data_IF_417155583391
#
_entry.id   IF_417155583391
#
_cell.length_a   1.000
_cell.length_b   1.000
_cell.length_c   1.000
_cell.angle_alpha   90.00
_cell.angle_beta   90.00
_cell.angle_gamma   90.00
#
_symmetry.space_group_name_H-M   'P 1'
#
loop_
_entity.id
_entity.type
_entity.pdbx_description
1 polymer ?
#
# COMPACT_ATOMS: atom_id res chain seq x y z
N UNK A 1 1.94 -23.03 3.72
CA UNK A 1 1.74 -21.85 2.38
C UNK A 1 1.91 -20.50 2.64
N UNK A 2 2.68 -19.99 2.36
CA UNK A 2 2.68 -18.24 2.30
C UNK A 2 1.57 -17.90 1.40
N UNK A 3 0.77 -16.89 2.22
CA UNK A 3 -0.03 -16.05 1.28
C UNK A 3 0.58 -15.37 0.23
N UNK A 4 -0.35 -14.61 -0.80
CA UNK A 4 -0.18 -13.78 -1.80
C UNK A 4 0.45 -12.86 -1.39
N UNK A 5 -0.08 -12.05 -0.55
CA UNK A 5 0.51 -11.03 0.04
C UNK A 5 1.95 -11.03 0.57
N UNK A 6 1.83 -12.01 1.29
CA UNK A 6 3.14 -12.45 2.31
C UNK A 6 4.33 -12.72 1.14
N UNK A 7 3.89 -12.78 -0.30
CA UNK A 7 5.02 -13.00 -1.44
C UNK A 7 5.09 -11.49 -2.01
N UNK A 8 4.09 -11.13 -2.07
CA UNK A 8 4.44 -9.33 -2.07
C UNK A 8 5.33 -8.16 -1.33
N UNK A 9 5.22 -8.74 0.27
CA UNK A 9 6.02 -8.21 1.21
C UNK A 9 7.32 -8.31 0.86
N UNK A 10 7.55 -9.91 0.86
CA UNK A 10 8.88 -10.65 0.74
C UNK A 10 9.59 -9.42 -1.12
N UNK A 11 8.96 -9.43 -2.02
CA UNK A 11 9.32 -8.41 -2.94
C UNK A 11 9.80 -7.25 -2.73
N UNK A 12 8.86 -6.73 -2.19
CA UNK A 12 9.68 -5.03 -1.21
C UNK A 12 10.72 -5.15 -0.08
N UNK A 13 10.49 -6.01 0.64
CA UNK A 13 11.37 -5.71 1.76
C UNK A 13 13.25 -5.92 1.19
N UNK A 14 13.35 -7.50 -0.11
CA UNK A 14 14.38 -7.38 -1.05
C UNK A 14 14.61 -5.76 -1.28
N UNK A 15 13.68 -5.10 -2.07
CA UNK A 15 13.57 -4.01 -2.75
C UNK A 15 14.78 -2.71 -1.92
N UNK A 16 13.70 -2.98 -0.96
CA UNK A 16 14.68 -2.16 0.73
C UNK A 16 15.91 -2.05 1.40
N UNK A 17 16.34 -3.70 1.31
CA UNK A 17 17.28 -3.65 1.34
C UNK A 17 18.57 -3.49 0.51
N UNK A 18 18.41 -2.93 -0.62
CA UNK A 18 19.10 -1.77 -1.50
C UNK A 18 19.05 -0.19 -1.56
N UNK A 19 18.27 0.39 -0.68
CA UNK A 19 18.05 1.58 -0.52
C UNK A 19 18.19 1.99 0.78
N UNK A 20 19.06 3.00 0.65
CA UNK A 20 19.69 3.55 2.07
C UNK A 20 18.85 4.30 3.23
N UNK A 21 18.04 5.15 2.02
CA UNK A 21 17.14 6.23 2.83
C UNK A 21 15.47 5.37 2.90
N UNK A 22 15.18 4.32 2.99
CA UNK A 22 14.10 3.47 3.14
C UNK A 22 14.09 2.79 4.50
N UNK A 23 13.05 2.59 4.83
CA UNK A 23 13.17 1.70 6.34
C UNK A 23 11.47 1.82 6.10
N UNK A 24 11.30 0.52 6.12
CA UNK A 24 10.01 -0.07 5.65
C UNK A 24 9.73 -1.09 7.00
N UNK A 25 8.80 -1.03 7.98
CA UNK A 25 8.32 -2.10 8.83
C UNK A 25 7.22 -2.79 8.51
N UNK A 26 6.79 -3.88 8.87
CA UNK A 26 5.80 -5.12 8.26
C UNK A 26 5.26 -4.94 9.96
N UNK A 27 3.99 -4.75 10.07
CA UNK A 27 3.37 -4.82 10.99
C UNK A 27 2.53 -5.63 11.41
N UNK A 28 2.18 -6.43 12.41
CA UNK A 28 1.96 -7.71 12.97
C UNK A 28 1.35 -7.36 14.29
N UNK A 29 -0.47 -6.70 14.01
CA UNK A 29 -0.66 -6.44 15.32
C UNK A 29 -1.81 -7.11 15.59
N UNK A 30 -2.00 -7.84 16.89
CA UNK A 30 -3.37 -9.03 17.06
C UNK A 30 -4.30 -7.48 18.10
N UNK A 31 -4.08 -6.31 18.21
CA UNK A 31 -5.41 -5.40 18.96
C UNK A 31 -5.19 -4.46 18.24
N UNK A 32 -5.03 -3.88 17.52
CA UNK A 32 -5.26 -2.68 16.53
C UNK A 32 -6.07 -3.56 15.27
N UNK A 33 -7.53 -3.41 14.88
CA UNK A 33 -8.35 -3.78 13.97
C UNK A 33 -7.81 -2.82 12.74
N UNK A 34 -7.90 -3.55 11.83
CA UNK A 34 -7.57 -3.01 10.54
C UNK A 34 -6.10 -1.97 9.59
N UNK A 35 -5.16 -1.90 11.05
CA UNK A 35 -4.17 -1.25 10.80
C UNK A 35 -3.56 -2.20 9.49
N UNK A 36 -3.10 -0.79 8.31
CA UNK A 36 -2.11 -1.42 7.45
C UNK A 36 -1.35 -2.43 7.46
N UNK A 37 -0.89 -3.14 6.44
CA UNK A 37 0.32 -4.34 6.89
C UNK A 37 1.34 -3.72 7.31
N UNK A 38 1.85 -2.68 6.68
CA UNK A 38 3.45 -1.57 6.60
C UNK A 38 3.16 -0.29 6.96
N UNK A 39 3.76 -0.02 7.81
CA UNK A 39 4.60 1.45 8.17
C UNK A 39 5.74 1.95 7.30
N UNK A 40 5.74 2.55 6.56
CA UNK A 40 7.15 2.77 5.51
C UNK A 40 7.72 4.48 5.51
N UNK A 41 8.81 4.56 5.48
CA UNK A 41 9.25 5.90 5.44
C UNK A 41 10.42 5.83 3.95
N UNK A 42 9.97 6.65 2.77
CA UNK A 42 10.71 6.47 1.54
C UNK A 42 11.41 8.03 1.46
N UNK A 43 12.60 8.17 1.39
CA UNK A 43 13.57 9.44 0.87
C UNK A 43 12.69 10.78 1.62
N UNK A 44 12.22 10.15 2.95
CA UNK A 44 11.37 11.52 3.80
C UNK A 44 9.67 11.62 3.97
N UNK A 45 9.31 10.97 3.13
CA UNK A 45 8.20 10.66 3.09
C UNK A 45 7.60 9.43 4.11
N UNK A 46 6.84 9.38 4.84
CA UNK A 46 6.08 8.39 5.73
C UNK A 46 4.58 8.49 5.27
N UNK A 47 4.36 6.86 5.25
CA UNK A 47 2.90 6.47 4.38
C UNK A 47 2.73 5.31 5.27
N UNK A 48 1.55 4.89 5.17
CA UNK A 48 1.34 3.40 5.93
C UNK A 48 0.45 2.76 4.31
N UNK A 49 1.18 1.37 4.32
CA UNK A 49 0.42 0.69 3.06
C UNK A 49 0.12 -0.77 3.41
N UNK A 50 -1.37 -0.79 3.24
CA UNK A 50 -2.27 -2.42 3.01
C UNK A 50 -1.74 -2.89 1.58
N UNK A 51 -1.45 -4.06 1.91
CA UNK A 51 -1.33 -4.78 0.72
C UNK A 51 -2.20 -5.89 0.43
N UNK A 52 -2.55 -5.73 -1.19
CA UNK A 52 -3.22 -7.06 -1.18
C UNK A 52 -3.21 -7.73 -2.86
N UNK A 53 -3.48 -8.67 -3.07
CA UNK A 53 -2.69 -9.48 -3.67
C UNK A 53 -3.81 -10.46 -4.68
N UNK A 54 -5.55 -9.77 -5.09
CA UNK A 54 -6.56 -10.06 -5.38
C UNK A 54 -6.83 -9.52 -6.44
N UNK A 55 -7.89 -10.39 -7.15
CA UNK A 55 -8.82 -9.18 -8.13
C UNK A 55 -10.63 -9.26 -7.98
N UNK A 56 -10.35 -9.21 -6.35
CA UNK A 56 -11.70 -9.04 -5.43
C UNK A 56 -12.62 -7.57 -5.46
N UNK A 57 -13.37 -7.31 -5.62
CA UNK A 57 -14.27 -5.97 -5.76
C UNK A 57 -13.96 -5.25 -4.68
N UNK A 58 -13.56 -4.01 -4.79
CA UNK A 58 -13.08 -3.14 -3.32
C UNK A 58 -11.79 -3.67 -2.81
N UNK A 59 -10.67 -4.54 -3.42
CA UNK A 59 -9.63 -5.55 -3.28
C UNK A 59 -9.62 -6.12 -2.08
N UNK A 60 -10.89 -6.12 -1.33
CA UNK A 60 -11.25 -7.19 -0.38
C UNK A 60 -11.20 -6.41 1.02
N UNK A 61 -11.08 -5.46 0.90
CA UNK A 61 -11.17 -4.07 2.29
C UNK A 61 -12.02 -4.91 3.10
N UNK A 62 -11.70 -5.00 4.82
CA UNK A 62 -12.59 -5.13 5.78
C UNK A 62 -12.94 -3.43 5.75
N UNK A 63 -14.14 -3.48 6.46
CA UNK A 63 -14.72 -2.38 7.19
C UNK A 63 -13.70 -1.96 8.26
N UNK A 64 -13.03 -2.55 8.78
CA UNK A 64 -12.06 -2.01 9.64
C UNK A 64 -11.19 -0.97 9.31
N UNK A 65 -10.15 -1.70 7.64
CA UNK A 65 -9.41 -1.17 7.51
C UNK A 65 -9.53 0.02 6.33
N UNK A 66 -11.17 -0.10 5.90
CA UNK A 66 -11.71 1.29 5.27
C UNK A 66 -11.72 1.99 6.75
N UNK A 67 -12.15 2.03 7.79
CA UNK A 67 -12.52 3.39 8.55
C UNK A 67 -10.99 3.67 9.29
N UNK A 68 -10.04 2.59 9.23
CA UNK A 68 -8.44 3.37 9.70
C UNK A 68 -8.18 3.91 8.85
N UNK A 69 -8.02 3.55 7.61
CA UNK A 69 -7.51 4.85 6.24
C UNK A 69 -8.29 5.86 6.30
N UNK A 70 -9.74 6.05 6.40
CA UNK A 70 -10.50 6.94 6.38
C UNK A 70 -9.95 7.95 7.85
N UNK A 71 -9.55 7.06 9.10
CA UNK A 71 -9.56 8.00 10.02
C UNK A 71 -8.37 8.82 9.65
N UNK A 72 -6.95 8.01 9.40
CA UNK A 72 -5.84 8.72 9.76
C UNK A 72 -5.47 9.80 8.50
N UNK A 73 -6.21 9.67 7.40
CA UNK A 73 -5.96 10.61 5.88
C UNK A 73 -7.18 11.75 6.40
N UNK A 74 -8.15 11.79 7.80
CA UNK A 74 -8.57 13.01 8.01
C UNK A 74 -7.63 13.41 8.98
N UNK A 75 -6.58 13.10 9.65
CA UNK A 75 -5.69 13.68 10.60
C UNK A 75 -4.48 14.23 9.05
N UNK A 76 -4.80 13.83 8.18
CA UNK A 76 -3.56 14.05 7.04
C UNK A 76 -2.78 13.17 7.34
N UNK A 77 -2.92 12.23 7.71
CA UNK A 77 -1.58 10.80 6.87
C UNK A 77 -1.80 10.40 5.97
N UNK A 78 -0.93 10.32 5.41
CA UNK A 78 -0.92 9.50 4.08
C UNK A 78 -0.95 7.57 4.02
N UNK A 79 -2.05 7.30 3.67
CA UNK A 79 -2.78 5.62 3.63
C UNK A 79 -3.11 5.15 2.30
N UNK A 80 -1.83 3.80 1.41
CA UNK A 80 -2.38 3.60 0.36
C UNK A 80 -2.36 2.03 0.16
N UNK A 81 -3.25 1.36 -0.02
CA UNK A 81 -3.51 -0.13 -0.93
C UNK A 81 -2.46 -0.13 -1.87
N UNK A 82 -1.78 -1.18 -1.89
CA UNK A 82 -0.71 -1.50 -2.87
C UNK A 82 -1.53 -3.22 -3.40
N UNK A 83 -2.29 -2.91 -4.53
CA UNK A 83 -2.76 -4.45 -4.90
C UNK A 83 -2.22 -5.24 -5.98
N UNK A 84 -1.62 -6.26 -6.05
CA UNK A 84 -1.19 -7.14 -7.26
C UNK A 84 -2.19 -7.84 -8.00
N UNK A 85 -2.49 -7.28 -8.97
CA UNK A 85 -3.56 -7.88 -9.63
C UNK A 85 -2.96 -9.00 -11.08
N UNK A 86 -2.75 -10.16 -10.16
CA UNK A 86 -1.94 -11.27 -11.15
C UNK A 86 -2.22 -11.46 -12.50
N UNK A 87 -3.35 -11.80 -13.10
CA UNK A 87 -4.22 -11.96 -14.13
C UNK A 87 -4.40 -11.08 -14.68
N UNK A 88 -3.84 -9.80 -14.75
CA UNK A 88 -3.76 -8.57 -15.58
C UNK A 88 -2.41 -8.65 -14.99
N UNK A 89 -1.53 -8.63 -14.59
CA UNK A 89 0.25 -8.73 -14.53
C UNK A 89 0.26 -6.63 -14.34
N UNK A 90 -0.42 -6.22 -13.12
CA UNK A 90 -0.10 -5.19 -12.87
C UNK A 90 -0.20 -4.72 -11.26
N UNK A 91 0.51 -3.66 -10.76
CA UNK A 91 0.25 -3.37 -9.70
C UNK A 91 -0.46 -1.90 -9.35
N UNK A 92 -1.41 -2.21 -8.87
CA UNK A 92 -2.39 -0.75 -8.56
C UNK A 92 -2.46 -0.51 -7.21
N UNK A 93 -1.86 1.14 -7.30
CA UNK A 93 -2.15 2.18 -5.93
C UNK A 93 -3.46 2.47 -5.95
N UNK A 94 -3.90 2.82 -4.84
CA UNK A 94 -5.03 2.86 -4.76
C UNK A 94 -5.20 3.56 -2.93
N UNK A 95 -6.12 4.38 -2.92
CA UNK A 95 -6.59 5.18 -1.75
C UNK A 95 -8.01 5.16 -1.44
N UNK A 96 -7.98 4.79 -0.48
CA UNK A 96 -10.04 4.81 0.46
C UNK A 96 -10.08 6.41 0.29
N UNK A 97 -11.30 6.64 -0.45
CA UNK A 97 -12.02 8.13 -0.65
C UNK A 97 -13.34 7.61 0.12
N UNK A 98 -13.61 8.50 1.21
CA UNK A 98 -15.44 9.52 1.46
C UNK A 98 -16.25 8.53 0.29
N UNK A 99 -17.50 7.82 0.28
CA UNK A 99 -17.58 7.00 1.12
C UNK A 99 -17.19 5.76 1.87
N UNK A 100 -15.80 5.42 1.42
CA UNK A 100 -14.92 4.31 2.01
C UNK A 100 -14.76 3.66 0.73
N UNK A 101 -14.95 4.30 -0.39
CA UNK A 101 -14.58 3.34 -1.84
C UNK A 101 -12.90 3.46 -1.89
N UNK A 102 -12.06 2.39 -2.80
CA UNK A 102 -10.92 2.35 -3.09
C UNK A 102 -11.37 2.95 -4.54
N UNK A 103 -10.21 4.12 -4.74
CA UNK A 103 -9.83 4.77 -5.71
C UNK A 103 -8.45 4.24 -6.34
N UNK A 104 -8.15 4.16 -7.45
CA UNK A 104 -7.29 3.67 -8.31
C UNK A 104 -6.13 5.66 -8.46
N UNK A 105 -5.22 5.30 -7.82
CA UNK A 105 -4.24 6.49 -7.76
C UNK A 105 -3.53 6.00 -8.87
N UNK A 106 -2.19 5.53 -9.13
CA UNK A 106 -1.86 4.95 -10.18
C UNK A 106 -1.80 3.33 -10.24
N UNK A 107 -1.06 2.76 -11.46
CA UNK A 107 -0.87 1.27 -12.44
C UNK A 107 0.40 1.24 -12.71
N UNK A 108 0.94 0.38 -12.34
CA UNK A 108 2.23 -0.01 -13.00
C UNK A 108 2.54 -1.39 -13.59
N UNK A 109 3.29 -1.55 -13.99
CA UNK A 109 3.50 -3.20 -14.50
C UNK A 109 4.11 -4.19 -13.29
N UNK A 110 3.66 -5.61 -13.23
CA UNK A 110 4.15 -6.00 -12.01
C UNK A 110 5.61 -7.04 -12.71
N UNK A 111 6.54 -5.99 -12.08
CA UNK A 111 7.72 -6.32 -12.29
C UNK A 111 8.52 -5.81 -11.29
N UNK A 112 10.05 -6.15 -11.35
CA UNK A 112 10.78 -5.16 -10.31
C UNK A 112 10.25 -4.05 -10.41
N UNK A 113 11.11 -2.87 -11.48
CA UNK A 113 10.43 -2.36 -11.85
C UNK A 113 9.55 -0.91 -11.33
N UNK A 114 8.27 -1.77 -12.28
CA UNK A 114 6.97 -1.28 -11.53
C UNK A 114 6.77 -1.11 -9.94
N UNK A 115 7.21 -2.37 -9.37
CA UNK A 115 7.12 -2.22 -8.15
C UNK A 115 8.03 -0.82 -7.13
N UNK A 116 9.17 -0.71 -7.56
CA UNK A 116 9.65 0.42 -6.87
C UNK A 116 9.15 1.84 -7.64
N UNK A 117 8.56 2.10 -8.43
CA UNK A 117 8.14 3.05 -8.88
C UNK A 117 6.73 3.11 -7.96
N UNK A 118 5.88 2.21 -7.84
CA UNK A 118 4.59 1.83 -7.16
C UNK A 118 5.00 2.46 -5.91
N UNK A 119 5.92 2.38 -4.97
CA UNK A 119 6.28 2.52 -3.60
C UNK A 119 7.01 3.75 -3.53
N UNK A 120 7.70 4.43 -4.82
CA UNK A 120 8.31 5.84 -4.68
C UNK A 120 6.62 6.83 -4.70
N UNK A 121 5.98 6.06 -5.64
CA UNK A 121 4.66 6.96 -5.83
C UNK A 121 3.92 7.47 -4.94
N UNK A 122 4.14 6.49 -3.97
CA UNK A 122 3.63 6.84 -2.09
C UNK A 122 4.03 8.23 -1.55
N UNK A 123 5.34 8.54 -2.63
CA UNK A 123 5.74 9.54 -1.61
C UNK A 123 5.05 11.38 -2.14
N UNK A 124 5.88 12.21 -2.34
CA UNK A 124 5.27 13.87 -2.24
C UNK A 124 4.39 13.95 -3.88
N UNK A 125 5.09 13.27 -4.46
CA UNK A 125 4.83 13.38 -5.99
C UNK A 125 3.59 12.82 -5.98
N UNK A 126 2.95 12.17 -5.46
CA UNK A 126 1.79 11.64 -5.76
C UNK A 126 0.20 11.97 -4.75
N UNK A 127 0.18 13.11 -4.25
CA UNK A 127 -0.48 13.85 -3.78
C UNK A 127 -0.56 15.95 -4.48
N UNK A 128 -1.32 15.32 -5.83
CA UNK A 128 -1.89 16.66 -6.23
C UNK A 128 -2.95 17.21 -4.92
N UNK A 129 -2.17 18.47 -4.72
CA UNK A 129 -2.99 19.46 -3.65
C UNK A 129 -4.86 19.26 -3.82
N UNK A 130 -4.78 19.52 -2.46
CA UNK A 130 -6.17 19.64 -1.91
C UNK A 130 -7.66 19.76 -3.02
#
# INVERSE_FOLDING_TARGET
>A
MRTKESKLWQRINLIQKTKKRWHLVRIESSTINGIPDINACIEDCEFWLELKANEAKNCGLSKYQINWHLKRQRAGGNCFILNQRASLRVLELLQVREPGIPFPVSRFIDNPSGLLKALVACGPDGQAAT
#
